data_IF_872152699482
#
_entry.id   IF_872152699482
#
_cell.length_a   1.000
_cell.length_b   1.000
_cell.length_c   1.000
_cell.angle_alpha   90.00
_cell.angle_beta   90.00
_cell.angle_gamma   90.00
#
_symmetry.space_group_name_H-M   'P 1'
#
loop_
_entity.id
_entity.type
_entity.pdbx_description
1 polymer ?
#
# COMPACT_ATOMS: atom_id res chain seq x y z
N UNK A 1 6.59 8.74 10.99
CA UNK A 1 6.57 7.92 10.29
C UNK A 1 6.05 8.68 8.79
N UNK A 2 6.62 8.39 7.12
CA UNK A 2 6.08 9.01 6.16
C UNK A 2 4.85 8.15 6.49
N UNK A 3 3.49 9.26 5.93
CA UNK A 3 2.34 8.79 5.54
C UNK A 3 2.03 8.70 4.21
N UNK A 4 1.77 7.33 3.30
CA UNK A 4 1.71 6.99 1.82
C UNK A 4 -0.18 6.80 1.92
N UNK A 5 -0.84 7.70 1.50
CA UNK A 5 -2.05 7.08 1.37
C UNK A 5 -2.31 6.91 -0.27
N UNK A 6 -3.49 5.69 -0.35
CA UNK A 6 -4.24 5.34 -1.55
C UNK A 6 -5.34 6.05 -1.56
N UNK A 7 -6.17 6.68 -2.30
CA UNK A 7 -7.53 6.99 -2.98
C UNK A 7 -8.23 6.48 -4.37
N UNK A 8 -9.52 6.88 -4.36
CA UNK A 8 -10.10 6.94 -5.78
C UNK A 8 -9.67 8.44 -6.49
N UNK A 9 -9.52 7.99 -8.10
CA UNK A 9 -9.97 9.32 -8.18
C UNK A 9 -10.87 10.33 -8.28
N UNK A 10 -12.28 9.81 -7.67
CA UNK A 10 -13.41 10.70 -6.75
C UNK A 10 -13.01 11.23 -5.43
N UNK A 11 -12.33 10.73 -4.50
CA UNK A 11 -11.79 11.21 -3.61
C UNK A 11 -10.43 11.65 -3.35
N UNK A 12 -9.86 12.39 -4.55
CA UNK A 12 -8.46 13.27 -5.07
C UNK A 12 -8.50 14.33 -3.53
N UNK A 13 -9.78 14.96 -3.73
CA UNK A 13 -9.94 16.08 -3.03
C UNK A 13 -9.90 15.63 -1.51
N UNK A 14 -10.52 15.27 -0.84
CA UNK A 14 -10.15 14.39 0.35
C UNK A 14 -8.80 14.34 0.68
N UNK A 15 -8.33 13.67 0.16
CA UNK A 15 -7.07 12.69 -0.21
C UNK A 15 -5.76 13.86 0.15
N UNK A 16 -6.33 14.98 -0.33
CA UNK A 16 -5.22 16.09 -0.56
C UNK A 16 -5.29 17.27 0.51
N UNK A 17 -6.60 16.74 1.36
CA UNK A 17 -7.07 17.86 2.40
C UNK A 17 -6.24 17.12 3.97
N UNK A 18 -6.61 15.91 3.75
CA UNK A 18 -5.40 14.32 4.36
C UNK A 18 -3.94 14.70 4.64
N UNK A 19 -3.54 15.01 3.40
CA UNK A 19 -2.14 14.79 3.01
C UNK A 19 -1.38 16.53 3.83
N UNK A 20 -2.44 17.35 3.62
CA UNK A 20 -1.73 18.92 3.92
C UNK A 20 -2.17 19.08 5.70
N UNK A 21 -3.47 17.73 6.49
CA UNK A 21 -3.25 17.76 7.58
C UNK A 21 -1.85 17.09 8.37
N UNK A 22 -1.32 15.94 7.54
CA UNK A 22 -0.48 14.99 7.97
C UNK A 22 0.87 15.82 7.71
N UNK A 23 1.16 17.01 7.36
CA UNK A 23 2.39 17.84 6.28
C UNK A 23 2.57 18.65 7.68
N UNK A 24 0.91 19.55 8.08
CA UNK A 24 0.77 20.59 9.04
C UNK A 24 1.31 20.00 10.72
N UNK A 25 1.17 18.45 10.85
CA UNK A 25 1.60 17.57 11.49
C UNK A 25 3.55 17.22 11.50
N UNK A 26 3.81 18.03 10.82
CA UNK A 26 5.25 17.79 10.74
C UNK A 26 5.75 16.41 10.07
N UNK A 27 4.87 15.84 9.46
CA UNK A 27 4.97 14.72 8.70
C UNK A 27 4.97 14.77 7.43
N UNK A 28 5.90 13.65 6.54
CA UNK A 28 5.80 13.51 5.06
C UNK A 28 4.33 12.97 4.66
N UNK A 29 3.90 13.73 4.11
CA UNK A 29 2.14 12.93 3.47
C UNK A 29 2.88 12.84 1.84
N UNK A 30 2.39 11.94 1.13
CA UNK A 30 3.11 11.12 -0.19
C UNK A 30 1.22 10.42 -0.53
N UNK A 31 0.89 10.78 -2.07
CA UNK A 31 -0.14 10.17 -2.40
C UNK A 31 0.72 8.84 -3.42
N UNK A 32 0.06 8.07 -3.19
CA UNK A 32 0.25 6.83 -3.98
C UNK A 32 0.23 7.12 -5.89
N UNK A 33 -0.83 8.04 -5.71
CA UNK A 33 -1.26 8.92 -7.43
C UNK A 33 -0.11 9.72 -7.57
N UNK A 34 0.49 9.96 -6.63
CA UNK A 34 1.40 11.18 -6.86
C UNK A 34 2.71 10.40 -7.63
N UNK A 35 3.49 9.10 -7.10
CA UNK A 35 4.42 8.38 -7.36
C UNK A 35 3.69 8.23 -9.09
N UNK A 36 2.28 7.89 -9.60
CA UNK A 36 2.21 7.49 -10.80
C UNK A 36 3.18 8.38 -12.05
N UNK A 37 2.96 9.96 -11.91
CA UNK A 37 3.49 10.61 -12.63
C UNK A 37 5.20 10.11 -13.23
N UNK A 38 6.00 9.45 -11.89
CA UNK A 38 6.96 8.88 -12.14
C UNK A 38 7.10 7.54 -12.80
N UNK A 39 5.85 6.98 -12.71
CA UNK A 39 5.75 5.40 -13.20
C UNK A 39 5.47 5.36 -14.75
N UNK A 40 6.54 5.59 -15.80
CA UNK A 40 6.10 4.88 -17.35
C UNK A 40 5.39 3.65 -17.42
N UNK A 41 4.62 3.23 -18.52
CA UNK A 41 4.60 2.04 -18.86
C UNK A 41 6.26 0.86 -18.72
N UNK A 42 5.87 -0.14 -18.42
CA UNK A 42 7.08 -0.97 -17.80
C UNK A 42 7.01 -1.00 -16.44
N UNK A 43 6.74 0.00 -15.44
CA UNK A 43 7.15 0.31 -13.96
C UNK A 43 6.82 -0.89 -12.93
N UNK A 44 7.05 -0.83 -12.15
CA UNK A 44 6.14 -2.00 -10.75
C UNK A 44 6.38 -1.68 -9.78
N UNK A 45 5.21 -1.65 -9.21
CA UNK A 45 4.89 -1.17 -7.76
C UNK A 45 4.70 -2.89 -6.66
N UNK A 46 5.82 -3.26 -5.91
CA UNK A 46 5.73 -4.31 -4.97
C UNK A 46 5.35 -3.80 -3.53
N UNK A 47 3.90 -4.33 -2.94
CA UNK A 47 4.02 -4.53 -1.96
C UNK A 47 4.49 -5.85 -0.81
N UNK A 48 4.67 -5.52 0.37
CA UNK A 48 5.26 -6.51 1.11
C UNK A 48 3.79 -6.96 1.87
N UNK A 49 3.05 -7.86 2.05
CA UNK A 49 2.25 -8.89 2.69
C UNK A 49 2.99 -9.45 3.59
N UNK A 50 2.24 -10.60 4.09
CA UNK A 50 2.29 -12.05 4.98
C UNK A 50 1.74 -13.37 4.84
N UNK A 51 2.19 -14.40 5.02
CA UNK A 51 1.22 -15.42 5.22
C UNK A 51 0.22 -15.17 6.07
N UNK A 52 0.42 -14.26 7.22
CA UNK A 52 -0.54 -13.84 8.23
C UNK A 52 -2.07 -13.38 7.42
N UNK A 53 -2.01 -13.07 6.29
CA UNK A 53 -3.04 -12.63 5.20
C UNK A 53 -3.96 -13.64 4.99
N UNK A 54 -3.52 -14.84 5.07
CA UNK A 54 -4.29 -15.87 4.55
C UNK A 54 -4.17 -16.89 5.39
N UNK A 55 -3.14 -17.03 6.57
CA UNK A 55 -3.23 -18.59 7.56
C UNK A 55 -2.54 -17.54 8.79
N UNK A 56 -3.42 -16.57 9.53
CA UNK A 56 -3.13 -15.77 10.31
C UNK A 56 -3.50 -16.70 11.89
N UNK A 57 -2.42 -16.39 12.96
CA UNK A 57 -2.01 -16.71 14.12
C UNK A 57 -2.94 -16.06 15.15
N UNK A 58 -3.32 -16.53 16.45
CA UNK A 58 -4.00 -16.47 17.58
C UNK A 58 -3.34 -14.53 17.65
N UNK A 59 -2.33 -14.77 17.79
CA UNK A 59 -1.77 -13.66 18.67
C UNK A 59 -1.82 -12.35 17.74
N UNK A 60 -1.96 -12.61 16.26
CA UNK A 60 -1.84 -11.68 15.34
C UNK A 60 -2.89 -10.95 15.16
N UNK A 61 -4.18 -11.08 15.26
CA UNK A 61 -5.17 -10.58 15.02
C UNK A 61 -5.26 -9.15 13.82
N UNK A 62 -4.78 -8.36 14.27
CA UNK A 62 -4.22 -7.09 13.74
C UNK A 62 -3.79 -6.74 13.14
N UNK A 63 -2.56 -7.47 12.83
CA UNK A 63 -1.25 -7.42 11.84
C UNK A 63 -2.06 -8.33 10.91
N UNK A 64 -2.52 -9.23 10.89
CA UNK A 64 -3.35 -10.72 9.75
C UNK A 64 -3.78 -9.52 9.43
N UNK A 65 -4.91 -8.38 9.85
CA UNK A 65 -6.28 -7.82 9.14
C UNK A 65 -5.27 -6.91 8.14
N UNK A 66 -4.17 -6.14 9.04
CA UNK A 66 -3.81 -5.26 8.01
C UNK A 66 -2.91 -5.53 6.75
N UNK A 67 -2.29 -6.70 7.07
CA UNK A 67 -2.04 -7.47 5.96
C UNK A 67 -2.93 -7.91 4.76
N UNK A 68 -3.97 -8.76 5.49
CA UNK A 68 -5.23 -9.25 4.75
C UNK A 68 -5.55 -7.83 3.50
N UNK A 69 -5.77 -6.68 4.02
CA UNK A 69 -5.95 -5.06 3.25
C UNK A 69 -4.69 -5.20 2.52
N UNK A 70 -3.48 -5.02 2.70
CA UNK A 70 -2.26 -5.09 1.66
C UNK A 70 -2.85 -5.84 0.65
N UNK A 71 -2.85 -6.84 0.54
CA UNK A 71 -2.88 -8.51 -0.60
C UNK A 71 -4.33 -7.69 -1.51
N UNK A 72 -5.42 -7.15 -0.67
CA UNK A 72 -6.20 -7.16 -1.23
C UNK A 72 -6.15 -5.88 -2.08
N UNK A 73 -5.39 -4.51 -1.46
CA UNK A 73 -4.86 -3.44 -2.02
C UNK A 73 -4.03 -3.46 -3.24
N UNK A 74 -3.06 -4.39 -3.19
CA UNK A 74 -2.15 -5.23 -4.28
C UNK A 74 -3.43 -5.54 -5.66
N UNK A 75 -3.84 -6.54 -5.45
CA UNK A 75 -4.96 -7.40 -6.39
C UNK A 75 -5.58 -5.97 -6.80
N UNK A 76 -6.62 -4.72 -6.39
CA UNK A 76 -7.43 -3.47 -7.21
C UNK A 76 -6.34 -2.63 -7.57
N UNK A 77 -4.91 -2.54 -7.39
CA UNK A 77 -4.36 -1.27 -7.85
C UNK A 77 -3.74 -2.37 -9.01
N UNK A 78 -3.51 -3.42 -9.21
CA UNK A 78 -2.92 -4.19 -10.58
C UNK A 78 -4.18 -4.17 -11.69
N UNK A 79 -5.21 -4.39 -11.12
CA UNK A 79 -6.18 -4.13 -12.33
C UNK A 79 -6.23 -2.54 -12.43
N UNK A 80 -6.28 -1.66 -12.13
CA UNK A 80 -6.64 0.00 -11.98
C UNK A 80 -5.26 0.32 -12.89
N UNK A 81 -4.04 -0.11 -12.90
CA UNK A 81 -2.76 0.29 -13.73
C UNK A 81 -2.78 -0.69 -14.38
N UNK A 82 -3.45 -1.75 -14.58
CA UNK A 82 -3.13 -2.91 -15.78
C UNK A 82 -3.04 -2.29 -17.05
N UNK A 83 -4.49 -1.51 -17.48
CA UNK A 83 -4.16 -0.42 -18.92
C UNK A 83 -3.12 0.51 -18.80
N UNK A 84 -2.51 0.91 -17.79
CA UNK A 84 -1.39 1.79 -18.42
C UNK A 84 -0.01 1.50 -18.59
N UNK A 85 0.25 0.13 -18.73
CA UNK A 85 0.95 -0.96 -18.68
C UNK A 85 2.06 -1.07 -17.16
N UNK A 86 1.62 -0.55 -15.85
CA UNK A 86 2.23 -0.55 -14.64
C UNK A 86 1.64 -1.88 -14.00
N UNK A 87 2.70 -2.83 -13.65
CA UNK A 87 2.70 -4.28 -12.57
C UNK A 87 2.14 -3.81 -11.48
N UNK A 88 1.29 -4.30 -10.62
CA UNK A 88 1.69 -4.41 -9.06
C UNK A 88 1.37 -5.81 -8.98
N UNK A 89 2.55 -6.01 -7.65
CA UNK A 89 2.66 -7.78 -7.04
C UNK A 89 2.56 -7.16 -5.75
N UNK A 90 2.44 -8.96 -4.62
CA UNK A 90 2.93 -8.67 -3.63
C UNK A 90 3.37 -10.04 -3.17
N UNK A 91 4.31 -9.74 -2.27
CA UNK A 91 5.29 -10.79 -1.87
C UNK A 91 4.39 -11.06 -0.22
N UNK A 92 4.63 -12.34 0.31
CA UNK A 92 4.12 -12.68 1.41
C UNK A 92 5.08 -13.43 2.22
N UNK A 93 5.99 -12.86 2.88
CA UNK A 93 6.75 -13.68 3.81
C UNK A 93 6.34 -14.61 4.59
N UNK A 94 6.78 -15.86 4.88
CA UNK A 94 6.45 -16.45 6.34
C UNK A 94 7.64 -16.18 7.11
N UNK A 95 7.50 -16.88 8.41
CA UNK A 95 8.38 -16.52 9.29
C UNK A 95 9.66 -16.79 9.42
N UNK A 96 10.88 -15.59 9.02
CA UNK A 96 11.82 -15.05 8.66
C UNK A 96 12.68 -14.40 10.10
N UNK A 97 13.79 -14.84 10.10
CA UNK A 97 14.41 -14.24 10.88
C UNK A 97 14.65 -12.28 10.60
N UNK A 98 14.31 -12.01 11.73
CA UNK A 98 14.02 -10.24 11.31
C UNK A 98 14.29 -9.46 13.03
N UNK A 99 14.55 -8.26 13.03
CA UNK A 99 14.89 -7.45 14.27
C UNK A 99 13.43 -7.20 14.74
N UNK A 100 12.02 -7.51 13.74
CA UNK A 100 10.51 -7.12 13.92
C UNK A 100 9.86 -8.27 15.01
N UNK A 101 11.06 -9.68 14.68
CA UNK A 101 10.20 -11.13 15.69
C UNK A 101 11.05 -10.82 16.98
#
# INVERSE_FOLDING_TARGET
>A
ADVAINYLPAEEADAKEVIALIKKEGRKGIAIPAALPHLPPGSAIIGTTSEQATDPSEDLYDYAQTKAATTNYVRSLAKQLAPKGIRVNGVAPGPIWTPLQ
#
